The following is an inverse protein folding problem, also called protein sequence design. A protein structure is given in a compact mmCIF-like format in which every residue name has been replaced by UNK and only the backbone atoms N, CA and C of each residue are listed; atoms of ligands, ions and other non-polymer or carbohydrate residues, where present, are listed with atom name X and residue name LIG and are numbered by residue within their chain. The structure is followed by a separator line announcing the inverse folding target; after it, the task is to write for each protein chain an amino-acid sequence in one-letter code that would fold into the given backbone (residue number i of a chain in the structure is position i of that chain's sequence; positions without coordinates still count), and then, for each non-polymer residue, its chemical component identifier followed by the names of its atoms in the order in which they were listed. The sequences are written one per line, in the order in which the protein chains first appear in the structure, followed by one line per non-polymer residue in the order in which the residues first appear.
data_IF_739459606481
#
_entry.id   IF_739459606481
#
_cell.length_a   1.000
_cell.length_b   1.000
_cell.length_c   1.000
_cell.angle_alpha   90.00
_cell.angle_beta   90.00
_cell.angle_gamma   90.00
#
_symmetry.space_group_name_H-M   'P 1'
#
loop_
_entity.id
_entity.type
_entity.pdbx_description
1 polymer ?
#
# COMPACT_ATOMS: atom_id res chain seq x y z
N UNK A 1 -27.86 30.57 -45.42
CA UNK A 1 -27.17 32.24 -45.11
C UNK A 1 -27.34 31.98 -43.59
N UNK A 2 -26.65 32.07 -43.03
CA UNK A 2 -26.34 31.71 -41.36
C UNK A 2 -26.71 33.02 -40.65
N UNK A 3 -27.11 32.84 -39.39
CA UNK A 3 -28.43 33.53 -38.48
C UNK A 3 -27.43 33.15 -37.08
N UNK A 4 -26.33 34.23 -37.11
CA UNK A 4 -25.15 34.30 -36.24
C UNK A 4 -26.13 34.74 -34.87
N UNK A 5 -26.46 34.02 -33.74
CA UNK A 5 -26.85 34.27 -32.88
C UNK A 5 -25.76 35.12 -31.70
N UNK A 6 -25.89 35.68 -31.56
CA UNK A 6 -25.30 37.07 -30.84
C UNK A 6 -25.26 36.85 -29.49
N UNK A 7 -23.91 35.58 -28.93
CA UNK A 7 -23.36 35.27 -27.76
C UNK A 7 -23.05 36.36 -26.96
N UNK A 8 -23.43 37.13 -25.81
CA UNK A 8 -22.98 38.35 -25.08
C UNK A 8 -22.61 37.50 -23.61
N UNK A 9 -21.68 37.37 -24.08
CA UNK A 9 -20.58 36.82 -22.38
C UNK A 9 -20.79 38.03 -21.63
N UNK A 10 -21.66 37.98 -19.93
CA UNK A 10 -21.24 38.78 -18.93
C UNK A 10 -20.64 38.73 -17.76
N UNK A 11 -18.96 38.42 -18.27
CA UNK A 11 -17.91 38.12 -17.24
C UNK A 11 -18.65 38.46 -15.08
N UNK A 12 -18.78 37.57 -14.96
CA UNK A 12 -18.87 37.82 -13.09
C UNK A 12 -17.88 38.55 -12.45
N UNK A 13 -17.90 39.08 -11.55
CA UNK A 13 -17.10 39.61 -10.44
C UNK A 13 -15.86 38.75 -10.46
N UNK A 14 -14.60 39.70 -11.31
CA UNK A 14 -13.75 38.80 -10.82
C UNK A 14 -13.15 38.68 -9.12
N UNK A 15 -13.20 37.95 -8.76
CA UNK A 15 -12.38 37.64 -7.02
C UNK A 15 -10.85 37.72 -7.64
N UNK A 16 -10.32 38.52 -7.23
CA UNK A 16 -9.03 38.49 -7.26
C UNK A 16 -8.47 37.08 -6.83
N UNK A 17 -7.95 36.62 -7.72
CA UNK A 17 -6.85 35.46 -7.10
C UNK A 17 -5.50 36.36 -6.45
N UNK A 18 -5.76 36.27 -4.95
CA UNK A 18 -4.81 36.62 -4.10
C UNK A 18 -2.98 35.75 -4.66
N UNK A 19 -2.09 36.21 -5.49
CA UNK A 19 -1.10 35.28 -5.63
C UNK A 19 -0.58 34.75 -4.66
N UNK A 20 -0.47 33.56 -4.86
CA UNK A 20 -0.28 32.52 -3.73
C UNK A 20 0.92 33.23 -3.11
N UNK A 21 0.82 33.74 -2.19
CA UNK A 21 1.58 34.06 -0.94
C UNK A 21 2.75 33.77 -0.34
N UNK A 22 4.07 33.51 -0.96
CA UNK A 22 5.01 32.83 -0.48
C UNK A 22 4.57 32.83 1.06
N UNK A 23 4.68 30.60 1.45
CA UNK A 23 4.28 31.07 2.76
C UNK A 23 5.50 31.58 3.43
N UNK A 24 4.93 32.35 4.48
CA UNK A 24 5.98 33.11 5.45
C UNK A 24 7.00 31.99 6.00
N UNK A 25 8.41 32.30 6.17
CA UNK A 25 9.45 31.51 6.66
C UNK A 25 8.94 30.22 7.30
N UNK A 26 8.32 30.50 8.68
CA UNK A 26 7.96 30.02 9.69
C UNK A 26 7.38 29.02 9.13
N UNK A 27 5.69 29.36 8.28
CA UNK A 27 5.21 28.27 8.01
C UNK A 27 5.86 26.98 7.21
N UNK A 28 7.26 27.52 6.54
CA UNK A 28 8.34 26.83 5.83
C UNK A 28 8.74 25.69 6.53
N UNK A 29 9.54 26.42 7.30
CA UNK A 29 10.15 26.06 8.82
C UNK A 29 9.37 24.86 9.15
N UNK A 30 8.20 25.03 9.66
CA UNK A 30 7.52 24.01 10.48
C UNK A 30 6.64 23.35 9.71
N UNK A 31 6.61 23.61 7.90
CA UNK A 31 6.73 22.29 7.29
C UNK A 31 7.77 21.25 7.19
N UNK A 32 8.59 21.52 7.28
CA UNK A 32 9.63 20.97 6.95
C UNK A 32 10.21 20.17 8.24
N UNK A 33 10.22 20.86 9.86
CA UNK A 33 10.30 19.87 10.70
C UNK A 33 8.84 18.98 10.85
N UNK A 34 7.77 19.09 10.28
CA UNK A 34 6.55 17.82 9.93
C UNK A 34 7.38 16.75 9.00
N UNK A 35 7.44 17.59 8.09
CA UNK A 35 8.15 16.62 7.12
C UNK A 35 9.39 15.78 6.99
N UNK A 36 9.95 16.14 8.04
CA UNK A 36 11.12 15.36 8.96
C UNK A 36 10.85 14.40 10.11
N UNK A 37 9.31 14.82 10.44
CA UNK A 37 9.08 13.69 11.62
C UNK A 37 8.65 14.09 12.86
N UNK A 38 8.43 15.47 13.24
CA UNK A 38 8.09 16.43 13.84
C UNK A 38 6.77 16.78 14.02
N UNK A 39 6.69 16.95 15.36
CA UNK A 39 4.70 17.44 15.63
C UNK A 39 4.51 18.81 15.78
N UNK A 40 3.69 19.94 15.11
CA UNK A 40 3.89 21.13 15.63
C UNK A 40 2.57 20.89 16.21
N UNK A 41 2.46 21.48 17.58
CA UNK A 41 1.44 21.73 18.77
C UNK A 41 0.33 22.95 18.37
N UNK A 42 -0.55 23.19 18.83
CA UNK A 42 -1.64 24.82 18.53
C UNK A 42 -1.12 25.13 19.12
N UNK A 43 0.30 24.97 20.30
CA UNK A 43 0.71 26.46 20.97
C UNK A 43 2.33 26.41 19.89
N UNK A 44 2.29 26.26 18.92
CA UNK A 44 3.74 26.13 17.84
C UNK A 44 4.63 25.22 18.27
N UNK A 45 4.84 24.49 19.30
CA UNK A 45 6.06 23.83 20.04
C UNK A 45 6.31 22.89 19.05
N UNK A 46 7.59 22.29 18.19
CA UNK A 46 7.89 21.24 17.76
C UNK A 46 7.74 20.24 19.36
N UNK A 47 7.27 19.36 18.76
CA UNK A 47 7.29 18.06 20.13
C UNK A 47 7.32 16.82 18.83
N UNK A 48 8.20 15.43 19.71
CA UNK A 48 8.23 14.54 19.23
C UNK A 48 6.96 13.82 18.51
N UNK A 49 7.16 13.68 17.15
CA UNK A 49 5.75 12.95 16.56
C UNK A 49 5.51 12.07 17.33
N UNK A 50 4.25 11.37 17.75
CA UNK A 50 3.23 10.25 17.88
C UNK A 50 3.71 9.05 16.33
N UNK A 51 4.27 9.63 15.59
CA UNK A 51 4.46 8.54 14.33
C UNK A 51 5.54 7.62 14.79
N UNK A 52 5.58 6.55 14.71
CA UNK A 52 6.41 5.22 15.19
C UNK A 52 7.85 5.84 14.21
N UNK A 53 8.80 6.29 14.64
CA UNK A 53 10.09 5.93 14.52
C UNK A 53 10.51 4.65 14.37
N UNK A 54 9.74 3.79 14.93
CA UNK A 54 10.35 2.36 15.28
C UNK A 54 11.04 1.30 13.94
N UNK A 55 10.33 1.86 12.61
CA UNK A 55 11.20 1.29 11.81
C UNK A 55 12.25 1.83 11.49
N UNK A 56 13.54 1.12 12.03
CA UNK A 56 14.49 1.09 11.31
C UNK A 56 14.79 1.63 9.45
N UNK A 57 13.63 1.68 8.85
CA UNK A 57 13.30 1.68 7.44
C UNK A 57 14.04 3.07 7.06
N UNK A 58 14.23 4.20 7.99
CA UNK A 58 14.10 5.48 7.29
C UNK A 58 16.34 5.65 7.36
N UNK A 59 16.89 4.86 8.17
CA UNK A 59 18.49 4.46 7.73
C UNK A 59 18.54 3.71 7.44
N UNK A 60 17.83 2.52 7.10
CA UNK A 60 18.07 1.58 6.42
C UNK A 60 17.33 1.99 5.02
N UNK A 61 16.86 3.00 4.46
CA UNK A 61 16.82 2.95 3.34
C UNK A 61 17.60 4.00 2.67
N UNK A 62 18.17 5.08 3.75
CA UNK A 62 19.72 5.51 3.20
C UNK A 62 20.60 4.68 2.89
N UNK A 63 20.83 4.24 4.00
CA UNK A 63 21.76 3.31 4.05
C UNK A 63 21.46 1.74 2.63
N UNK A 64 20.58 1.61 2.39
CA UNK A 64 20.51 0.76 0.96
C UNK A 64 20.93 1.15 -0.02
N UNK A 65 20.27 2.97 -0.37
CA UNK A 65 21.01 3.81 -1.44
C UNK A 65 22.18 3.75 -1.92
N UNK A 66 22.85 2.96 -1.05
CA UNK A 66 24.53 2.94 -1.04
C UNK A 66 24.72 1.69 -1.78
N UNK A 67 23.83 0.95 -1.80
CA UNK A 67 23.94 -0.27 -2.02
C UNK A 67 23.20 -0.71 -3.40
N UNK A 68 22.53 0.10 -3.55
CA UNK A 68 21.36 -0.10 -4.73
C UNK A 68 22.65 0.55 -5.57
N UNK A 69 22.71 -0.40 -7.14
CA UNK A 69 23.26 -0.47 -8.19
C UNK A 69 22.25 -0.35 -9.57
N UNK A 70 22.70 0.09 -10.86
CA UNK A 70 21.95 -0.22 -11.77
C UNK A 70 21.34 -1.39 -12.45
N UNK A 71 21.34 -2.67 -11.25
CA UNK A 71 21.22 -4.02 -11.31
C UNK A 71 19.86 -4.01 -10.39
N UNK A 72 20.02 -3.15 -9.67
CA UNK A 72 18.57 -3.05 -8.17
C UNK A 72 17.68 -3.02 -8.46
N UNK A 73 16.26 -3.66 -8.30
CA UNK A 73 15.12 -3.57 -8.41
C UNK A 73 14.34 -3.06 -7.59
N UNK A 74 14.16 -1.92 -7.76
CA UNK A 74 13.16 -0.73 -6.94
C UNK A 74 11.77 -1.01 -6.50
N UNK A 75 11.34 -1.76 -5.69
CA UNK A 75 9.96 -1.71 -5.18
C UNK A 75 9.35 -0.96 -4.63
N UNK A 76 8.37 -0.64 -4.55
CA UNK A 76 7.57 0.23 -3.92
C UNK A 76 6.50 -0.64 -2.44
N UNK A 77 6.25 -0.50 -1.61
CA UNK A 77 5.63 -1.69 -0.26
C UNK A 77 4.80 -0.41 0.39
N UNK A 78 3.54 -0.50 -0.16
CA UNK A 78 2.67 -0.03 1.24
C UNK A 78 1.85 -1.26 2.28
N UNK A 79 2.16 -0.72 3.24
CA UNK A 79 1.13 -1.80 4.25
C UNK A 79 0.60 -1.10 5.24
N UNK A 80 -0.24 -1.81 5.67
CA UNK A 80 -1.55 -1.88 6.75
C UNK A 80 -1.57 -2.93 7.61
N UNK A 81 -1.94 -2.86 8.56
CA UNK A 81 -1.97 -3.71 9.92
C UNK A 81 -3.36 -3.57 10.28
N UNK A 82 -4.48 -4.16 10.05
CA UNK A 82 -5.51 -4.10 10.65
C UNK A 82 -5.74 -4.88 11.75
N UNK A 83 -6.13 -4.01 13.07
CA UNK A 83 -6.68 -5.32 14.18
C UNK A 83 -8.24 -5.85 14.27
N UNK A 84 -8.82 -6.75 14.47
CA UNK A 84 -9.62 -7.85 14.54
C UNK A 84 -9.79 -7.09 15.35
N UNK A 85 -11.59 -6.15 15.54
CA UNK A 85 -12.63 -5.44 16.51
C UNK A 85 -13.70 -5.78 15.82
N UNK A 86 -15.03 -5.36 16.91
CA UNK A 86 -16.51 -5.76 16.41
C UNK A 86 -16.76 -4.53 15.13
N UNK A 87 -15.54 -3.59 15.28
CA UNK A 87 -16.23 -2.57 13.89
C UNK A 87 -15.39 -2.69 12.50
N UNK A 88 -14.20 -4.21 12.46
CA UNK A 88 -13.72 -4.05 11.43
C UNK A 88 -14.50 -4.47 10.20
N UNK A 89 -14.38 -4.34 8.90
CA UNK A 89 -14.74 -5.21 7.87
C UNK A 89 -14.25 -6.52 7.88
N UNK A 90 -14.89 -7.45 7.97
CA UNK A 90 -14.58 -9.02 7.70
C UNK A 90 -13.33 -9.13 7.00
N UNK A 91 -12.74 -9.87 7.10
CA UNK A 91 -11.29 -10.12 6.16
C UNK A 91 -11.91 -10.99 4.47
N UNK A 92 -13.36 -11.68 4.91
CA UNK A 92 -13.84 -12.26 3.67
C UNK A 92 -14.26 -10.95 2.54
N UNK A 93 -15.16 -10.03 3.25
CA UNK A 93 -15.10 -9.06 1.93
C UNK A 93 -14.21 -8.26 1.47
N UNK A 94 -12.90 -8.29 2.39
CA UNK A 94 -12.09 -7.50 1.77
C UNK A 94 -11.73 -8.43 0.41
N UNK A 95 -11.48 -9.68 0.59
CA UNK A 95 -10.84 -10.61 0.17
C UNK A 95 -11.96 -11.04 -1.32
N UNK A 96 -12.88 -10.53 -1.14
CA UNK A 96 -13.69 -11.09 -2.76
C UNK A 96 -13.66 -9.51 -2.81
N UNK A 97 -13.81 -8.75 -2.60
CA UNK A 97 -12.84 -6.87 -3.23
C UNK A 97 -12.10 -7.37 -4.07
N UNK A 98 -10.85 -7.88 -3.22
CA UNK A 98 -9.46 -7.80 -4.23
C UNK A 98 -9.94 -8.88 -5.36
N UNK A 99 -10.43 -10.25 -5.51
CA UNK A 99 -11.13 -11.11 -6.54
C UNK A 99 -11.74 -10.52 -7.41
N UNK A 100 -12.96 -8.95 -7.10
CA UNK A 100 -13.46 -8.41 -8.20
C UNK A 100 -13.25 -7.38 -8.69
N UNK A 101 -11.71 -6.68 -8.23
CA UNK A 101 -11.56 -5.58 -8.77
C UNK A 101 -9.98 -5.71 -9.20
N UNK A 102 -9.63 -7.04 -9.01
CA UNK A 102 -8.19 -7.50 -9.56
C UNK A 102 -8.56 -8.37 -10.78
N UNK A 103 -8.20 -7.01 -12.08
CA UNK A 103 -8.17 -7.69 -13.25
C UNK A 103 -6.67 -8.22 -13.42
N UNK A 104 -6.82 -9.74 -14.30
CA UNK A 104 -5.49 -10.21 -14.04
C UNK A 104 -4.95 -9.54 -16.13
N UNK A 105 -4.05 -10.07 -16.35
CA UNK A 105 -3.45 -9.53 -17.92
C UNK A 105 -4.25 -9.73 -18.65
N UNK A 106 -5.20 -10.89 -18.76
CA UNK A 106 -6.08 -11.37 -20.04
C UNK A 106 -7.31 -10.76 -19.61
N UNK A 107 -7.82 -9.95 -18.39
CA UNK A 107 -9.16 -8.96 -18.27
C UNK A 107 -10.03 -10.28 -17.78
N UNK A 108 -9.94 -11.13 -16.88
CA UNK A 108 -10.25 -12.48 -16.12
C UNK A 108 -10.33 -11.69 -14.72
N UNK A 109 -11.30 -11.93 -13.84
CA UNK A 109 -11.48 -11.60 -12.58
C UNK A 109 -10.34 -12.54 -11.87
N UNK A 110 -9.11 -11.70 -10.98
CA UNK A 110 -7.99 -12.21 -10.23
C UNK A 110 -8.27 -12.82 -9.17
N UNK A 111 -7.91 -14.25 -9.50
CA UNK A 111 -7.83 -15.50 -8.75
C UNK A 111 -6.82 -15.29 -7.38
N UNK A 112 -7.35 -15.59 -6.21
CA UNK A 112 -6.41 -15.71 -4.66
C UNK A 112 -5.22 -16.76 -4.99
N UNK A 113 -3.95 -16.48 -4.79
CA UNK A 113 -2.88 -17.67 -4.72
C UNK A 113 -2.31 -17.57 -3.65
N UNK A 114 -1.46 -18.43 -3.35
CA UNK A 114 -0.53 -18.75 -2.18
C UNK A 114 0.31 -19.32 -2.27
N UNK A 115 1.40 -19.84 -1.15
CA UNK A 115 2.22 -20.59 -1.53
C UNK A 115 2.61 -21.62 -2.36
N UNK A 116 1.21 -22.40 -2.16
CA UNK A 116 1.36 -23.66 -3.18
C UNK A 116 0.56 -23.63 -4.07
N UNK A 117 -0.97 -23.25 -4.19
CA UNK A 117 -1.71 -23.18 -5.02
C UNK A 117 -1.76 -21.47 -5.82
N UNK A 118 -2.37 -22.06 -7.08
CA UNK A 118 -2.77 -20.41 -7.72
C UNK A 118 -4.84 -20.35 -7.44
N UNK A 119 -5.36 -21.12 -6.98
CA UNK A 119 -6.72 -20.68 -6.72
C UNK A 119 -7.00 -20.79 -5.54
N UNK A 120 -6.75 -20.02 -4.33
CA UNK A 120 -7.23 -20.28 -2.94
C UNK A 120 -8.69 -19.86 -2.71
N UNK A 121 -10.04 -20.83 -1.87
CA UNK A 121 -11.02 -20.05 -1.75
C UNK A 121 -10.85 -18.92 -0.85
N UNK A 122 -11.01 -17.99 -0.94
CA UNK A 122 -11.68 -17.18 -0.43
C UNK A 122 -11.68 -17.12 0.93
N UNK A 123 -12.88 -18.10 1.35
CA UNK A 123 -14.15 -18.40 2.28
C UNK A 123 -12.84 -19.08 3.45
N UNK A 124 -12.77 -20.27 3.13
CA UNK A 124 -11.71 -20.94 3.40
C UNK A 124 -10.67 -20.14 4.09
N UNK A 125 -10.05 -19.27 3.17
CA UNK A 125 -8.71 -18.78 4.24
C UNK A 125 -9.35 -17.50 4.86
N UNK A 126 -10.27 -16.50 4.79
CA UNK A 126 -10.83 -15.63 6.29
C UNK A 126 -11.40 -16.80 7.30
N UNK A 127 -11.80 -17.88 7.10
CA UNK A 127 -12.33 -19.04 8.33
C UNK A 127 -11.03 -19.55 8.90
N UNK A 128 -9.82 -19.47 8.18
CA UNK A 128 -8.82 -20.03 9.33
C UNK A 128 -8.57 -18.81 10.67
N UNK A 129 -8.45 -17.42 9.61
CA UNK A 129 -8.08 -16.40 10.19
C UNK A 129 -8.81 -15.54 11.15
N UNK A 130 -9.99 -16.14 11.21
CA UNK A 130 -10.80 -15.51 12.07
C UNK A 130 -10.69 -14.88 13.27
N UNK A 131 -9.94 -16.16 14.26
CA UNK A 131 -9.29 -15.66 15.56
C UNK A 131 -8.13 -15.27 15.71
N UNK A 132 -7.10 -14.35 14.32
CA UNK A 132 -6.05 -13.53 14.24
C UNK A 132 -6.57 -12.36 14.81
N UNK A 133 -5.33 -12.09 16.01
CA UNK A 133 -5.75 -10.55 16.12
C UNK A 133 -5.29 -9.37 15.26
N UNK A 134 -4.69 -9.80 14.45
CA UNK A 134 -3.92 -8.80 13.18
C UNK A 134 -3.99 -9.43 11.86
N UNK A 135 -4.40 -9.01 11.10
CA UNK A 135 -4.13 -9.41 9.63
C UNK A 135 -3.23 -8.10 9.06
N UNK A 136 -1.69 -8.44 7.87
CA UNK A 136 -1.41 -7.58 7.51
C UNK A 136 -1.67 -7.37 6.25
N UNK A 137 -2.05 -5.88 5.49
CA UNK A 137 -2.18 -6.15 4.11
C UNK A 137 -1.03 -5.75 3.57
N UNK A 138 -0.09 -5.63 2.45
CA UNK A 138 0.72 -5.59 1.57
C UNK A 138 0.06 -5.17 -0.39
N UNK A 139 0.69 -3.63 -0.21
CA UNK A 139 0.58 -3.51 -1.98
C UNK A 139 2.25 -3.72 -2.37
N UNK A 140 2.46 -4.43 -3.10
CA UNK A 140 3.91 -4.37 -3.84
C UNK A 140 3.71 -4.29 -5.60
N UNK A 141 4.96 -3.15 -5.44
CA UNK A 141 4.75 -2.59 -6.65
C UNK A 141 5.97 -2.41 -6.93
N UNK A 142 6.68 -3.82 -7.77
CA UNK A 142 7.85 -3.47 -8.79
C UNK A 142 8.09 -2.29 -9.48
N UNK A 143 8.89 -1.68 -9.58
CA UNK A 143 8.86 -0.67 -10.87
C UNK A 143 9.09 -1.23 -12.22
N UNK A 144 9.58 -2.40 -12.43
CA UNK A 144 9.70 -3.43 -13.65
C UNK A 144 8.41 -4.05 -13.38
N UNK A 145 7.88 -4.28 -12.87
CA UNK A 145 6.80 -5.31 -12.78
C UNK A 145 5.74 -6.04 -14.10
N UNK A 146 5.98 -4.46 -14.97
CA UNK A 146 5.44 -5.09 -16.57
C UNK A 146 6.46 -6.05 -17.41
N UNK A 147 7.98 -5.60 -17.03
CA UNK A 147 8.60 -6.76 -17.34
C UNK A 147 8.88 -8.32 -17.13
N UNK A 148 8.14 -8.21 -15.91
CA UNK A 148 8.39 -9.52 -15.13
C UNK A 148 7.60 -10.83 -15.81
N UNK A 149 7.91 -11.95 -16.01
CA UNK A 149 7.50 -12.84 -16.36
C UNK A 149 6.41 -13.29 -15.77
N UNK A 150 6.67 -13.31 -14.14
CA UNK A 150 6.12 -13.74 -13.39
C UNK A 150 5.50 -13.49 -12.02
N UNK A 151 4.98 -12.49 -11.49
CA UNK A 151 4.61 -11.69 -10.48
C UNK A 151 4.30 -12.48 -9.32
N UNK A 152 3.49 -13.49 -9.87
CA UNK A 152 3.32 -14.40 -8.37
C UNK A 152 4.56 -15.52 -8.00
N UNK A 153 5.54 -16.12 -8.96
CA UNK A 153 6.50 -16.53 -8.55
C UNK A 153 7.38 -15.54 -7.50
N UNK A 154 7.54 -14.25 -8.01
CA UNK A 154 7.89 -12.97 -7.12
C UNK A 154 7.31 -13.21 -5.57
N UNK A 155 6.23 -12.96 -5.87
CA UNK A 155 5.56 -12.84 -4.35
C UNK A 155 5.96 -13.76 -3.26
N UNK A 156 6.02 -14.61 -4.12
CA UNK A 156 6.29 -16.54 -3.14
C UNK A 156 7.68 -16.47 -2.67
N UNK A 157 8.60 -15.63 -3.77
CA UNK A 157 10.01 -15.32 -3.04
C UNK A 157 10.07 -14.33 -1.96
N UNK A 158 9.57 -13.38 -2.16
CA UNK A 158 9.14 -12.47 -1.12
C UNK A 158 8.70 -13.16 -0.18
N UNK A 159 7.81 -13.81 0.25
CA UNK A 159 7.03 -14.07 1.25
C UNK A 159 7.85 -15.14 1.70
N UNK A 160 8.64 -16.08 1.25
CA UNK A 160 9.70 -17.18 1.69
C UNK A 160 10.72 -16.24 2.41
N UNK A 161 11.21 -15.13 1.96
CA UNK A 161 12.43 -14.34 2.38
C UNK A 161 11.91 -13.67 3.86
N UNK A 162 10.54 -13.11 3.55
CA UNK A 162 10.04 -12.76 4.88
C UNK A 162 9.78 -13.26 6.11
N UNK A 163 9.60 -15.29 5.65
CA UNK A 163 9.04 -16.02 6.42
C UNK A 163 10.51 -16.56 7.46
N UNK A 164 11.50 -16.23 6.67
CA UNK A 164 13.19 -16.52 7.01
C UNK A 164 13.31 -15.19 7.95
N UNK A 165 13.19 -13.91 7.78
CA UNK A 165 13.55 -13.18 8.60
C UNK A 165 12.89 -12.50 10.02
N UNK A 166 12.02 -13.54 9.98
CA UNK A 166 10.63 -13.21 10.78
C UNK A 166 10.53 -13.81 11.80
N UNK A 167 11.60 -15.95 11.29
CA UNK A 167 11.85 -16.78 12.04
C UNK A 167 10.05 -17.32 12.44
N UNK A 168 9.66 -16.85 11.51
CA UNK A 168 8.00 -17.73 11.30
C UNK A 168 7.28 -18.26 9.81
N UNK A 169 6.20 -19.39 9.98
CA UNK A 169 5.37 -19.24 9.01
C UNK A 169 4.52 -18.35 9.00
N UNK A 170 4.06 -18.04 7.46
CA UNK A 170 2.80 -17.05 6.98
C UNK A 170 2.09 -17.53 6.38
N UNK A 171 1.11 -17.83 6.79
CA UNK A 171 -0.49 -18.14 6.07
C UNK A 171 -0.96 -16.59 5.26
N UNK A 172 -0.97 -16.97 3.98
CA UNK A 172 -0.79 -15.84 3.18
C UNK A 172 -1.93 -15.95 1.81
N UNK A 173 -2.41 -15.11 1.45
CA UNK A 173 -2.82 -15.14 0.21
C UNK A 173 -2.61 -13.79 -0.76
N UNK A 174 -2.25 -13.56 -1.81
CA UNK A 174 -1.83 -12.63 -3.13
C UNK A 174 -3.03 -12.99 -3.98
N UNK A 175 -3.25 -11.39 -4.76
CA UNK A 175 -4.06 -11.42 -6.11
C UNK A 175 -2.89 -10.46 -6.61
N UNK A 176 -2.84 -10.67 -8.09
CA UNK A 176 -2.56 -10.17 -9.05
C UNK A 176 -3.18 -9.14 -9.45
N UNK A 177 -2.86 -7.81 -9.46
CA UNK A 177 -3.70 -6.63 -9.77
C UNK A 177 -2.92 -5.99 -11.20
N UNK A 178 -3.73 -6.33 -12.26
CA UNK A 178 -3.27 -4.74 -13.46
C UNK A 178 -3.82 -4.32 -13.71
N UNK A 179 -3.71 -2.66 -13.39
CA UNK A 179 -4.13 -1.55 -13.65
C UNK A 179 -3.37 -0.70 -14.82
N UNK A 180 -3.59 -0.21 -16.11
CA UNK A 180 -3.60 -0.27 -17.02
C UNK A 180 -2.10 1.02 -16.98
N UNK A 181 -1.27 1.65 -15.36
CA UNK A 181 -0.51 2.08 -15.62
C UNK A 181 0.39 1.43 -15.00
N UNK A 182 0.27 0.49 -14.14
CA UNK A 182 1.35 0.21 -12.63
C UNK A 182 1.14 -1.38 -13.10
N UNK A 183 1.49 -2.38 -12.60
CA UNK A 183 1.22 -3.95 -12.21
C UNK A 183 1.48 -3.90 -10.59
N UNK A 184 0.84 -4.53 -9.83
CA UNK A 184 0.65 -4.46 -8.43
C UNK A 184 0.36 -5.89 -8.10
N UNK A 185 0.87 -6.40 -7.07
CA UNK A 185 0.12 -7.63 -6.17
C UNK A 185 -0.33 -7.34 -4.70
N UNK A 186 -1.76 -7.62 -4.33
CA UNK A 186 -1.81 -6.96 -3.38
C UNK A 186 -2.02 -8.40 -2.21
N UNK A 187 -1.27 -8.37 -1.65
CA UNK A 187 -0.96 -9.40 -0.06
C UNK A 187 -1.81 -9.39 0.67
N UNK A 188 -2.63 -10.22 1.39
CA UNK A 188 -3.07 -10.30 3.05
C UNK A 188 -2.51 -11.26 3.27
N UNK A 189 -1.74 -11.11 4.56
CA UNK A 189 -1.21 -12.11 5.21
C UNK A 189 -1.64 -11.93 6.43
N UNK A 190 -1.02 -13.42 7.18
CA UNK A 190 -1.47 -13.75 9.09
C UNK A 190 -0.46 -13.88 8.96
N UNK A 191 0.95 -13.64 10.00
CA UNK A 191 1.41 -13.71 10.82
C UNK A 191 0.91 -15.03 11.34
N UNK A 192 0.86 -16.47 10.97
CA UNK A 192 0.51 -17.87 12.07
C UNK A 192 1.59 -17.40 13.68
N UNK A 193 0.66 -17.27 15.17
CA UNK A 193 1.28 -17.45 16.31
C UNK A 193 2.28 -18.28 16.33
N UNK A 194 3.63 -18.34 16.77
CA UNK A 194 4.96 -19.25 16.90
C UNK A 194 4.66 -20.20 17.69
N UNK A 195 3.75 -20.52 17.79
CA UNK A 195 3.40 -21.85 18.74
C UNK A 195 1.67 -22.45 18.17
N UNK A 196 2.30 -24.14 18.30
CA UNK A 196 0.98 -24.64 18.35
C UNK A 196 -0.14 -24.99 16.71
N UNK A 197 0.57 -25.47 16.04
CA UNK A 197 -0.30 -26.86 15.31
C UNK A 197 0.26 -27.99 15.23
N UNK A 198 0.50 -28.49 16.30
CA UNK A 198 0.39 -30.07 16.18
C UNK A 198 -0.35 -30.48 16.23
N UNK A 199 -1.96 -31.35 15.56
CA UNK A 199 -3.03 -32.34 15.73
C UNK A 199 -2.62 -32.89 14.39
#
# INVERSE_FOLDING_TARGET
MTDDREFRVRPGRIRSTRAQQARPFIAQALAAAQKAGGRVSRSGRITPGNRSRFGRGQRASIQANRLLTGRSRIVVIKTRVVRHAARSAPLGAHLNYLRRDGVTRDGENARLFGPESDDIDARAFADRCENDRHHFRFIVSPEDAADMADLKAHARELMGQMEKDLGTKLDWVGVDHWNTTTRTFISSCVAAPTTARIS
#
